data_IF_597316790632
#
_entry.id   IF_597316790632
#
_cell.length_a   1.000
_cell.length_b   1.000
_cell.length_c   1.000
_cell.angle_alpha   90.00
_cell.angle_beta   90.00
_cell.angle_gamma   90.00
#
_symmetry.space_group_name_H-M   'P 1'
#
loop_
_entity.id
_entity.type
_entity.pdbx_description
1 polymer ?
#
# COMPACT_ATOMS: atom_id res chain seq x y z
N UNK A 1 30.03 -39.60 2.57
CA UNK A 1 30.35 -38.32 1.89
C UNK A 1 29.27 -37.24 2.51
N UNK A 2 29.85 -36.23 2.85
CA UNK A 2 28.98 -35.78 3.16
C UNK A 2 28.51 -34.40 1.91
N UNK A 3 27.24 -34.24 1.45
CA UNK A 3 27.05 -33.63 -0.06
C UNK A 3 26.63 -32.32 0.73
N UNK A 4 27.11 -31.28 0.87
CA UNK A 4 27.28 -29.96 1.41
C UNK A 4 26.58 -29.16 0.40
N UNK A 5 25.96 -29.22 -0.38
CA UNK A 5 25.34 -28.61 -1.20
C UNK A 5 25.41 -26.82 -0.78
N UNK A 6 25.54 -25.95 -1.47
CA UNK A 6 25.77 -24.44 -1.51
C UNK A 6 24.82 -24.01 -0.99
N UNK A 7 24.67 -22.84 0.01
CA UNK A 7 23.91 -22.13 0.38
C UNK A 7 23.33 -21.16 -0.48
N UNK A 8 22.48 -21.05 -1.87
CA UNK A 8 22.35 -20.30 -2.76
C UNK A 8 21.19 -19.95 -2.23
N UNK A 9 21.17 -18.36 -1.41
CA UNK A 9 20.28 -17.78 -1.69
C UNK A 9 19.41 -17.81 -2.42
N UNK A 10 18.49 -18.13 -3.05
CA UNK A 10 17.36 -17.61 -3.99
C UNK A 10 16.85 -16.48 -3.52
N UNK A 11 17.42 -15.12 -3.42
CA UNK A 11 16.34 -14.04 -3.31
C UNK A 11 15.58 -14.19 -4.46
N UNK A 12 14.25 -13.15 -4.41
CA UNK A 12 13.42 -13.30 -5.70
C UNK A 12 14.27 -12.55 -6.62
N UNK A 13 14.54 -13.10 -8.08
CA UNK A 13 14.74 -12.57 -8.93
C UNK A 13 13.52 -11.18 -9.19
N UNK A 14 14.40 -10.07 -9.47
CA UNK A 14 13.88 -8.78 -9.89
C UNK A 14 13.11 -8.67 -11.09
N UNK A 15 12.18 -9.72 -11.19
CA UNK A 15 11.49 -9.55 -12.84
C UNK A 15 10.06 -7.99 -12.77
N UNK A 16 10.89 -6.92 -13.74
CA UNK A 16 10.11 -5.45 -13.39
C UNK A 16 8.87 -5.76 -14.03
N UNK A 17 8.73 -6.62 -14.93
CA UNK A 17 6.99 -7.01 -15.69
C UNK A 17 6.12 -7.87 -14.64
N UNK A 18 6.80 -8.47 -13.61
CA UNK A 18 6.07 -9.25 -12.66
C UNK A 18 5.44 -8.45 -11.85
N UNK A 19 6.15 -7.06 -10.99
CA UNK A 19 5.74 -6.20 -10.25
C UNK A 19 4.95 -5.05 -10.90
N UNK A 20 4.60 -5.21 -12.35
CA UNK A 20 4.01 -3.79 -12.89
C UNK A 20 2.34 -3.67 -12.11
N UNK A 21 2.14 -4.30 -11.27
CA UNK A 21 0.46 -4.31 -11.16
C UNK A 21 0.40 -4.55 -9.28
N UNK A 22 -0.25 -4.21 -8.62
CA UNK A 22 -0.35 -5.02 -7.33
C UNK A 22 -1.52 -5.53 -7.64
N UNK A 23 -0.85 -6.96 -8.02
CA UNK A 23 -1.49 -8.47 -7.96
C UNK A 23 -2.43 -9.00 -6.40
N UNK A 24 -3.05 -9.54 -6.08
CA UNK A 24 -3.66 -10.10 -5.15
C UNK A 24 -2.16 -11.09 -4.38
N UNK A 25 -1.82 -12.09 -5.42
CA UNK A 25 -0.86 -12.62 -4.54
C UNK A 25 0.60 -11.49 -4.19
N UNK A 26 0.65 -10.74 -4.60
CA UNK A 26 1.42 -9.51 -4.09
C UNK A 26 1.34 -9.35 -2.53
N UNK A 27 -0.30 -8.80 -2.55
CA UNK A 27 -1.29 -8.56 -1.44
C UNK A 27 -0.95 -9.38 -0.59
N UNK A 28 -1.11 -10.31 -0.44
CA UNK A 28 -1.01 -12.06 0.38
C UNK A 28 0.38 -11.96 0.74
N UNK A 29 1.41 -11.67 -0.10
CA UNK A 29 2.77 -12.47 0.26
C UNK A 29 3.20 -11.27 0.82
N UNK A 30 2.90 -10.15 0.93
CA UNK A 30 3.17 -8.72 2.13
C UNK A 30 2.49 -9.13 3.45
N UNK A 31 1.26 -9.45 3.49
CA UNK A 31 0.84 -9.58 4.75
C UNK A 31 0.77 -10.96 5.22
N UNK A 32 1.15 -11.87 4.75
CA UNK A 32 1.79 -13.25 5.30
C UNK A 32 3.19 -13.20 6.04
N UNK A 33 3.69 -12.08 5.07
CA UNK A 33 5.24 -11.73 5.93
C UNK A 33 5.20 -10.58 7.34
N UNK A 34 3.88 -9.51 7.01
CA UNK A 34 3.42 -8.84 7.87
C UNK A 34 2.46 -9.67 9.04
N UNK A 35 2.52 -10.89 9.17
CA UNK A 35 1.91 -12.04 10.13
C UNK A 35 0.46 -11.53 10.34
N UNK A 36 0.11 -10.52 9.54
CA UNK A 36 -1.41 -10.33 9.38
C UNK A 36 -1.54 -9.37 10.30
N UNK A 37 -0.52 -8.34 10.84
CA UNK A 37 -0.34 -7.33 11.70
C UNK A 37 -0.07 -6.07 11.14
N UNK A 38 -0.48 -4.81 11.26
CA UNK A 38 -0.23 -3.61 10.74
C UNK A 38 1.22 -3.33 11.51
N UNK A 39 2.07 -2.87 10.46
CA UNK A 39 3.72 -2.81 10.62
C UNK A 39 3.75 -1.42 11.77
N UNK A 40 2.58 -0.79 11.82
CA UNK A 40 2.93 0.57 12.37
C UNK A 40 2.10 0.40 14.10
N UNK A 41 1.40 0.22 14.00
CA UNK A 41 0.35 0.23 15.03
C UNK A 41 0.29 -1.54 15.75
N UNK A 42 0.99 -2.41 15.30
CA UNK A 42 0.77 -3.98 15.73
C UNK A 42 -0.71 -4.56 15.46
N UNK A 43 -1.50 -3.56 15.23
CA UNK A 43 -3.09 -4.01 15.36
C UNK A 43 -3.49 -5.35 14.50
N UNK A 44 -4.25 -6.78 14.73
CA UNK A 44 -4.38 -7.77 13.77
C UNK A 44 -5.18 -7.27 12.90
N UNK A 45 -4.98 -7.59 11.72
CA UNK A 45 -6.13 -7.74 10.57
C UNK A 45 -7.13 -8.83 10.78
N UNK A 46 -8.42 -8.05 11.31
CA UNK A 46 -9.38 -9.10 10.97
C UNK A 46 -10.22 -8.94 9.32
N UNK A 47 -11.03 -9.97 9.11
CA UNK A 47 -11.65 -10.30 7.47
C UNK A 47 -12.52 -9.27 7.42
N UNK A 48 -12.75 -8.76 8.30
CA UNK A 48 -13.78 -7.40 8.31
C UNK A 48 -12.76 -5.90 7.90
N UNK A 49 -11.80 -5.70 8.17
CA UNK A 49 -10.73 -5.11 8.52
C UNK A 49 -9.91 -4.71 7.05
N UNK A 50 -10.20 -4.45 5.87
CA UNK A 50 -8.68 -4.10 4.61
C UNK A 50 -7.55 -3.95 5.09
N UNK A 51 -6.56 -4.14 4.33
CA UNK A 51 -5.05 -4.15 4.70
C UNK A 51 -5.07 -2.98 3.59
N UNK A 52 -4.06 -2.05 3.90
CA UNK A 52 -3.86 -1.11 3.50
C UNK A 52 -2.29 -1.12 2.71
N UNK A 53 -1.89 -0.83 1.72
CA UNK A 53 -0.29 -0.79 1.25
C UNK A 53 -0.07 0.70 1.04
N UNK A 54 0.99 0.69 1.72
CA UNK A 54 1.87 2.27 1.67
C UNK A 54 3.00 1.86 0.68
N UNK A 55 3.42 2.66 0.26
CA UNK A 55 4.91 2.63 -0.67
C UNK A 55 5.64 3.21 0.00
N UNK A 56 7.27 2.72 0.34
CA UNK A 56 7.52 3.46 1.46
C UNK A 56 8.81 4.04 0.65
N UNK A 57 9.11 3.89 -0.97
CA UNK A 57 9.84 4.56 -1.93
C UNK A 57 9.06 5.61 -2.56
N UNK A 58 7.41 5.55 -2.11
CA UNK A 58 7.07 6.66 -3.02
C UNK A 58 6.69 6.17 -4.39
N UNK A 59 7.17 5.68 -5.13
CA UNK A 59 7.22 5.28 -6.82
C UNK A 59 5.72 4.04 -6.64
N UNK A 60 4.83 4.28 -7.55
CA UNK A 60 3.63 3.88 -7.48
C UNK A 60 4.21 2.50 -8.40
N UNK A 61 5.20 2.65 -8.86
CA UNK A 61 5.30 1.52 -9.82
C UNK A 61 6.19 0.38 -9.58
N UNK A 62 7.06 0.37 -8.02
CA UNK A 62 7.92 -0.61 -7.27
C UNK A 62 6.79 -1.11 -6.73
N UNK A 63 6.29 -2.16 -6.78
CA UNK A 63 5.13 -3.04 -6.32
C UNK A 63 5.82 -4.05 -5.35
N UNK A 64 6.89 -3.55 -5.44
CA UNK A 64 7.79 -5.17 -4.54
C UNK A 64 7.25 -5.52 -2.87
N UNK A 65 7.61 -6.59 -2.59
CA UNK A 65 6.90 -6.84 -1.56
C UNK A 65 7.35 -6.59 -0.31
N UNK A 66 9.18 -6.15 -0.78
CA UNK A 66 9.70 -5.61 0.18
C UNK A 66 9.41 -4.03 0.84
N UNK A 67 9.07 -3.33 -0.62
CA UNK A 67 8.61 -1.55 -0.69
C UNK A 67 7.41 -1.29 -0.65
N UNK A 68 6.50 -2.85 -0.37
CA UNK A 68 4.80 -2.13 0.42
C UNK A 68 4.75 -2.68 2.24
N UNK A 69 4.81 -2.05 2.21
CA UNK A 69 4.12 -1.93 4.40
C UNK A 69 2.86 -1.96 4.55
N UNK A 70 2.33 -2.94 5.07
CA UNK A 70 1.12 -3.58 5.59
C UNK A 70 0.30 -2.58 6.62
N UNK A 71 -0.39 -1.63 6.40
CA UNK A 71 -1.32 -0.47 7.24
C UNK A 71 -2.44 -0.53 7.66
N UNK A 72 -3.08 -0.43 8.51
CA UNK A 72 -4.88 -0.81 8.90
C UNK A 72 -5.19 0.96 8.42
N UNK A 73 -6.56 0.42 8.17
CA UNK A 73 -7.07 1.97 7.52
C UNK A 73 -7.00 3.27 8.71
N UNK A 74 -6.69 3.13 9.81
CA UNK A 74 -6.31 4.23 11.18
C UNK A 74 -4.80 4.87 10.56
N UNK A 75 -3.55 3.69 10.75
CA UNK A 75 -2.66 4.51 10.28
C UNK A 75 -1.96 4.50 8.54
N UNK A 76 -2.84 4.31 7.77
CA UNK A 76 -2.82 4.66 6.30
C UNK A 76 -3.91 6.09 6.08
N UNK A 77 -4.99 6.78 6.93
CA UNK A 77 -5.04 7.85 6.67
C UNK A 77 -3.93 8.97 6.68
N UNK A 78 -3.11 8.78 7.63
CA UNK A 78 -1.70 9.99 7.78
C UNK A 78 -0.82 9.99 6.22
N UNK A 79 -0.76 8.49 5.92
CA UNK A 79 0.11 8.52 4.67
C UNK A 79 -0.74 9.00 3.34
N UNK A 80 -2.10 8.89 3.37
CA UNK A 80 -3.31 8.97 2.31
C UNK A 80 -3.23 10.85 2.52
N UNK A 81 -3.19 10.96 3.44
CA UNK A 81 -3.03 12.75 3.54
C UNK A 81 -2.14 13.36 2.79
N UNK A 82 -0.89 12.59 3.46
CA UNK A 82 0.97 13.15 2.37
C UNK A 82 0.53 12.37 1.27
N UNK A 83 0.17 11.95 0.64
CA UNK A 83 -0.06 11.63 -1.11
C UNK A 83 -1.22 12.45 -1.34
N UNK A 84 -2.24 12.97 -1.23
CA UNK A 84 -3.22 14.04 -0.98
C UNK A 84 -2.74 15.03 -1.30
N UNK A 85 -1.70 15.98 -0.33
CA UNK A 85 -1.00 17.18 -0.23
C UNK A 85 -0.18 17.11 -1.76
N UNK A 86 0.74 15.70 -1.49
CA UNK A 86 1.35 16.21 -3.00
C UNK A 86 1.10 15.78 -4.20
N UNK A 87 -0.38 15.64 -4.73
CA UNK A 87 -1.36 15.96 -6.06
C UNK A 87 -1.48 17.26 -5.65
N UNK A 88 -2.51 17.55 -4.28
CA UNK A 88 -3.12 19.07 -4.28
C UNK A 88 -2.19 20.45 -4.59
N UNK A 89 -0.70 20.13 -4.54
CA UNK A 89 0.14 21.03 -5.09
C UNK A 89 -0.21 21.49 -6.58
N UNK A 90 -0.73 20.60 -7.07
CA UNK A 90 -0.98 20.63 -9.05
C UNK A 90 -2.64 20.70 -9.03
N UNK A 91 -3.43 20.45 -7.59
CA UNK A 91 -5.19 20.57 -7.90
C UNK A 91 -6.07 21.32 -6.98
N UNK A 92 -5.31 22.67 -7.11
CA UNK A 92 -6.09 23.14 -6.19
C UNK A 92 -7.67 24.15 -6.82
N UNK A 93 -8.26 23.45 -8.27
CA UNK A 93 -9.06 24.03 -8.45
C UNK A 93 -10.12 23.11 -7.99
N UNK A 94 -10.75 21.95 -7.29
CA UNK A 94 -12.11 21.58 -6.95
C UNK A 94 -12.78 21.70 -6.09
N UNK A 95 -12.41 21.76 -5.20
CA UNK A 95 -12.33 22.45 -3.69
C UNK A 95 -13.86 23.80 -3.78
N UNK A 96 -14.19 24.50 -4.58
CA UNK A 96 -15.26 25.54 -4.96
C UNK A 96 -16.97 24.96 -5.26
N UNK A 97 -16.88 23.95 -5.79
CA UNK A 97 -18.48 22.77 -5.94
C UNK A 97 -18.91 22.59 -4.69
N UNK A 98 -18.71 22.63 -3.54
CA UNK A 98 -19.26 22.16 -2.49
C UNK A 98 -20.68 23.03 -1.79
N UNK A 99 -20.53 24.27 -1.93
CA UNK A 99 -21.50 25.37 -1.72
C UNK A 99 -22.52 26.14 -2.71
N UNK A 100 -23.31 25.12 -3.67
CA UNK A 100 -24.05 25.45 -3.96
C UNK A 100 -25.34 24.89 -3.39
N UNK A 101 -26.18 25.42 -2.61
CA UNK A 101 -27.53 24.91 -1.73
C UNK A 101 -28.33 25.15 -2.94
N UNK A 102 -28.91 23.46 -3.44
CA UNK A 102 -30.00 23.14 -4.34
C UNK A 102 -31.49 23.61 -3.47
N UNK A 103 -31.54 24.91 -3.28
CA UNK A 103 -32.67 25.50 -2.69
C UNK A 103 -33.97 25.06 -3.46
N UNK A 104 -34.78 23.89 -3.35
CA UNK A 104 -35.67 23.82 -3.80
C UNK A 104 -36.74 24.30 -3.99
N UNK A 105 -37.12 24.99 -4.59
CA UNK A 105 -38.63 26.50 -4.97
C UNK A 105 -38.94 26.41 -5.57
N UNK A 106 -40.15 25.82 -6.68
CA UNK A 106 -41.55 26.13 -6.46
C UNK A 106 -42.36 25.16 -7.49
#
# INVERSE_FOLDING_TARGET
>A
MSFFGPPGGTGPSFDPKKYGTLTMAIRQTVLERARNRCQKCSTKFSPSVEPRFEHINGSKKDNRPQNLRALCPNCYKAVEERENKKKGVLGGLRKALDKVPVDFKK
#
